data_IF_148191408891
#
_entry.id   IF_148191408891
#
_cell.length_a   1.000
_cell.length_b   1.000
_cell.length_c   1.000
_cell.angle_alpha   90.00
_cell.angle_beta   90.00
_cell.angle_gamma   90.00
#
_symmetry.space_group_name_H-M   'P 1'
#
loop_
_entity.id
_entity.type
_entity.pdbx_description
1 polymer ?
#
# COMPACT_ATOMS: atom_id res chain seq x y z
N UNK A 1 -31.16 35.20 -40.09
CA UNK A 1 -31.99 35.67 -40.25
C UNK A 1 -32.79 36.01 -38.86
N UNK A 2 -32.80 36.69 -38.17
CA UNK A 2 -33.55 38.14 -38.35
C UNK A 2 -35.24 37.99 -38.20
N UNK A 3 -36.19 38.48 -37.80
CA UNK A 3 -36.06 39.70 -36.31
C UNK A 3 -37.13 39.98 -35.80
N UNK A 4 -36.91 40.43 -35.00
CA UNK A 4 -38.48 41.82 -34.51
C UNK A 4 -39.98 41.68 -34.56
N UNK A 5 -40.69 41.91 -33.72
CA UNK A 5 -41.25 42.69 -32.90
C UNK A 5 -42.53 42.68 -32.62
N UNK A 6 -42.82 43.32 -31.53
CA UNK A 6 -43.14 44.69 -30.90
C UNK A 6 -44.52 45.24 -31.02
N UNK A 7 -44.98 45.42 -29.65
CA UNK A 7 -45.80 46.86 -29.69
C UNK A 7 -47.38 46.09 -28.59
N UNK A 8 -46.90 46.40 -27.32
CA UNK A 8 -47.51 47.08 -26.62
C UNK A 8 -48.79 47.52 -26.58
N UNK A 9 -49.74 47.91 -25.33
CA UNK A 9 -51.11 48.84 -24.69
C UNK A 9 -51.91 47.85 -24.49
N UNK A 10 -52.93 48.02 -23.28
CA UNK A 10 -53.28 49.26 -22.91
C UNK A 10 -53.51 48.38 -21.10
N UNK A 11 -53.15 49.14 -20.21
CA UNK A 11 -53.13 50.19 -18.50
C UNK A 11 -54.57 50.37 -18.57
N UNK A 12 -55.88 49.40 -17.71
CA UNK A 12 -55.82 50.02 -16.42
C UNK A 12 -56.11 49.63 -15.12
N UNK A 13 -55.53 50.83 -14.67
CA UNK A 13 -55.11 50.42 -12.87
C UNK A 13 -56.32 49.85 -12.08
N UNK A 14 -55.73 49.31 -11.19
CA UNK A 14 -56.51 49.02 -9.75
C UNK A 14 -56.04 49.05 -8.85
N UNK A 15 -55.21 49.93 -7.94
CA UNK A 15 -55.14 50.83 -6.62
C UNK A 15 -54.91 49.78 -5.92
N UNK A 16 -53.76 49.90 -5.05
CA UNK A 16 -53.25 49.43 -3.92
C UNK A 16 -53.48 48.24 -2.76
N UNK A 17 -52.16 47.77 -2.78
CA UNK A 17 -51.48 47.21 -1.40
C UNK A 17 -50.49 46.63 -1.91
N UNK A 18 -49.60 48.02 -1.10
CA UNK A 18 -48.25 47.51 -0.67
C UNK A 18 -48.15 46.75 0.68
N UNK A 19 -48.17 45.76 0.42
CA UNK A 19 -47.94 44.99 1.70
C UNK A 19 -46.26 44.90 2.25
N UNK A 20 -45.50 45.67 2.78
CA UNK A 20 -44.48 46.29 3.65
C UNK A 20 -44.41 44.59 3.76
N UNK A 21 -43.41 43.68 3.50
CA UNK A 21 -43.14 42.31 4.39
C UNK A 21 -41.80 42.91 4.66
N UNK A 22 -41.97 43.55 5.90
CA UNK A 22 -40.79 43.76 6.79
C UNK A 22 -39.78 41.80 7.02
N UNK A 23 -39.27 41.48 6.18
CA UNK A 23 -38.71 40.58 6.61
C UNK A 23 -37.67 40.57 7.91
N UNK A 24 -38.09 40.12 8.73
CA UNK A 24 -37.64 40.07 10.59
C UNK A 24 -36.27 39.49 10.33
N UNK A 25 -35.22 39.80 10.22
CA UNK A 25 -33.94 39.82 10.28
C UNK A 25 -33.28 39.39 11.48
N UNK A 26 -34.56 39.01 12.71
CA UNK A 26 -34.39 37.99 13.85
C UNK A 26 -34.44 36.87 13.51
N UNK A 27 -35.48 36.47 12.53
CA UNK A 27 -35.89 35.06 12.45
C UNK A 27 -34.63 34.23 11.41
N UNK A 28 -34.00 34.86 10.72
CA UNK A 28 -32.84 34.21 10.30
C UNK A 28 -31.73 34.04 10.79
N UNK A 29 -31.51 34.48 11.59
CA UNK A 29 -29.83 34.35 12.45
C UNK A 29 -30.41 33.14 13.85
N UNK A 30 -31.44 32.80 13.89
CA UNK A 30 -31.66 31.51 15.06
C UNK A 30 -31.89 30.40 14.05
N UNK A 31 -31.95 30.51 12.48
CA UNK A 31 -31.81 29.15 11.49
C UNK A 31 -30.58 28.63 11.75
N UNK A 32 -29.39 29.60 11.26
CA UNK A 32 -27.83 29.50 11.06
C UNK A 32 -27.68 28.91 12.54
N UNK A 33 -27.96 29.42 13.73
CA UNK A 33 -27.17 29.33 15.36
C UNK A 33 -27.30 27.63 15.22
N UNK A 34 -28.80 27.19 14.75
CA UNK A 34 -28.98 25.66 15.15
C UNK A 34 -28.89 25.26 14.33
N UNK A 35 -27.98 24.90 13.30
CA UNK A 35 -27.53 24.47 12.13
C UNK A 35 -25.91 24.41 11.99
N UNK A 36 -25.43 25.06 13.08
CA UNK A 36 -24.23 25.01 13.30
C UNK A 36 -23.87 23.99 14.61
N UNK A 37 -24.77 23.83 15.34
CA UNK A 37 -24.79 23.19 16.64
C UNK A 37 -24.81 21.63 16.69
N UNK A 38 -25.50 21.07 15.39
CA UNK A 38 -24.97 19.91 15.28
C UNK A 38 -24.10 19.41 14.28
N UNK A 39 -22.34 20.13 14.63
CA UNK A 39 -21.54 19.12 14.39
C UNK A 39 -21.43 18.02 15.21
N UNK A 40 -22.25 16.68 14.99
CA UNK A 40 -22.23 15.85 15.75
C UNK A 40 -20.60 15.40 16.18
N UNK A 41 -20.84 15.41 17.53
CA UNK A 41 -19.92 14.74 17.91
C UNK A 41 -19.60 13.18 17.96
N UNK A 42 -18.90 13.06 16.87
CA UNK A 42 -18.86 11.08 17.03
C UNK A 42 -18.16 10.43 18.05
N UNK A 43 -19.07 10.43 19.20
CA UNK A 43 -18.25 9.65 19.72
C UNK A 43 -17.81 7.98 19.23
N UNK A 44 -16.50 8.26 18.82
CA UNK A 44 -15.81 6.60 18.77
C UNK A 44 -16.06 5.86 19.79
N UNK A 45 -16.60 4.65 20.02
CA UNK A 45 -16.39 4.18 20.23
C UNK A 45 -15.03 3.18 20.77
N UNK A 46 -14.19 2.92 21.80
CA UNK A 46 -13.22 2.86 22.26
C UNK A 46 -12.95 1.37 21.88
N UNK A 47 -12.67 0.87 20.81
CA UNK A 47 -12.54 -0.27 20.65
C UNK A 47 -11.02 -0.93 21.36
N UNK A 48 -11.70 -1.61 23.02
CA UNK A 48 -10.85 -2.53 23.64
C UNK A 48 -10.60 -3.76 23.17
N UNK A 49 -9.57 -3.74 22.01
CA UNK A 49 -8.83 -4.99 21.47
C UNK A 49 -8.54 -5.52 22.70
N UNK A 50 -9.42 -7.13 22.49
CA UNK A 50 -9.20 -7.91 23.50
C UNK A 50 -7.96 -8.47 23.46
N UNK A 51 -7.28 -9.36 24.73
CA UNK A 51 -5.52 -9.15 25.08
C UNK A 51 -5.11 -10.30 23.36
N UNK A 52 -3.71 -10.30 23.26
CA UNK A 52 -2.81 -10.47 22.22
C UNK A 52 -2.73 -11.88 21.94
N UNK A 53 -2.63 -12.73 21.21
CA UNK A 53 -2.42 -14.20 21.34
C UNK A 53 -1.05 -14.44 21.73
N UNK A 54 -0.85 -15.35 22.65
CA UNK A 54 0.73 -15.87 22.89
C UNK A 54 1.31 -15.41 21.38
N UNK A 55 2.87 -14.80 21.89
CA UNK A 55 4.33 -14.73 20.70
C UNK A 55 3.95 -15.70 19.55
N UNK A 56 3.92 -17.13 19.87
CA UNK A 56 4.18 -18.18 18.93
C UNK A 56 3.17 -18.06 17.85
N UNK A 57 1.92 -17.84 18.23
CA UNK A 57 0.81 -17.73 17.38
C UNK A 57 0.95 -16.43 16.55
N UNK A 58 1.41 -15.02 17.27
CA UNK A 58 1.10 -14.23 16.68
C UNK A 58 2.21 -14.89 15.18
N UNK A 59 3.83 -14.82 15.74
CA UNK A 59 4.29 -15.42 14.82
C UNK A 59 3.70 -16.07 13.54
N UNK A 60 2.75 -17.37 13.54
CA UNK A 60 1.98 -18.15 12.74
C UNK A 60 1.38 -17.14 12.19
N UNK A 61 0.62 -16.13 12.84
CA UNK A 61 -0.65 -15.10 11.31
C UNK A 61 0.35 -14.53 11.18
N UNK A 62 1.72 -13.61 11.46
CA UNK A 62 2.28 -13.04 10.54
C UNK A 62 3.52 -13.41 9.54
N UNK A 63 3.19 -14.71 9.59
CA UNK A 63 3.69 -15.49 8.35
C UNK A 63 2.50 -16.13 7.68
N UNK A 64 1.63 -15.65 7.49
CA UNK A 64 0.25 -16.22 6.63
C UNK A 64 0.34 -15.06 6.08
N UNK A 65 0.46 -13.44 6.85
CA UNK A 65 0.11 -12.18 6.10
C UNK A 65 1.35 -11.93 4.85
N UNK A 66 2.52 -12.42 5.59
CA UNK A 66 3.74 -12.55 4.71
C UNK A 66 4.28 -13.45 3.62
N UNK A 67 3.31 -14.36 3.41
CA UNK A 67 2.65 -15.56 2.56
C UNK A 67 1.91 -14.43 1.67
N UNK A 68 0.60 -14.43 1.97
CA UNK A 68 -0.54 -13.49 1.51
C UNK A 68 0.78 -12.20 0.77
N UNK A 69 1.05 -11.50 1.36
CA UNK A 69 1.81 -10.46 0.40
C UNK A 69 2.54 -10.79 -0.97
N UNK A 70 3.29 -11.69 -0.29
CA UNK A 70 4.09 -12.07 -1.34
C UNK A 70 3.51 -13.14 -2.94
N UNK A 71 2.57 -13.70 -2.46
CA UNK A 71 1.48 -14.33 -3.28
C UNK A 71 0.88 -13.12 -4.16
N UNK A 72 0.21 -12.04 -3.72
CA UNK A 72 -0.48 -11.23 -4.31
C UNK A 72 -0.41 -9.99 -4.66
N UNK A 73 0.33 -9.24 -3.57
CA UNK A 73 0.59 -8.04 -3.54
C UNK A 73 2.00 -7.80 -4.38
N UNK A 74 2.84 -8.21 -4.21
CA UNK A 74 3.92 -8.43 -4.85
C UNK A 74 4.01 -8.59 -5.97
N UNK A 75 3.42 -9.30 -6.80
CA UNK A 75 3.31 -10.14 -8.16
C UNK A 75 2.66 -8.75 -8.73
N UNK A 76 1.60 -8.07 -7.73
CA UNK A 76 0.96 -7.35 -8.97
C UNK A 76 1.78 -5.57 -8.68
N UNK A 77 2.66 -5.46 -7.63
CA UNK A 77 3.16 -4.15 -7.96
C UNK A 77 4.25 -4.38 -9.12
N UNK A 78 4.87 -5.51 -8.90
CA UNK A 78 6.12 -5.48 -9.85
C UNK A 78 5.73 -5.61 -10.93
N UNK A 79 4.39 -5.97 -11.76
CA UNK A 79 3.91 -5.88 -13.04
C UNK A 79 3.47 -4.40 -13.04
N UNK A 80 2.62 -3.76 -12.71
CA UNK A 80 1.93 -2.64 -13.00
C UNK A 80 3.17 -1.67 -13.23
N UNK A 81 4.34 -2.16 -12.34
CA UNK A 81 5.68 -0.74 -12.69
C UNK A 81 6.71 -1.52 -14.01
N UNK A 82 6.15 -2.51 -14.36
CA UNK A 82 7.39 -3.23 -15.25
C UNK A 82 8.11 -3.67 -14.77
N UNK A 83 8.47 -4.45 -13.26
CA UNK A 83 9.84 -4.51 -12.97
C UNK A 83 9.52 -6.58 -12.62
N UNK A 84 10.61 -6.72 -13.86
CA UNK A 84 11.01 -8.11 -14.79
C UNK A 84 11.21 -8.82 -12.68
N UNK A 85 12.50 -8.17 -12.55
CA UNK A 85 13.83 -8.39 -11.07
C UNK A 85 13.48 -7.37 -10.31
N UNK A 86 13.58 -7.88 -9.27
CA UNK A 86 13.51 -7.05 -7.77
C UNK A 86 15.15 -7.39 -6.94
N UNK A 87 15.96 -6.77 -6.85
CA UNK A 87 17.02 -7.24 -6.26
C UNK A 87 17.40 -6.17 -4.67
N UNK A 88 16.92 -7.26 -3.78
CA UNK A 88 17.74 -5.78 -2.35
C UNK A 88 18.68 -6.50 -1.54
N UNK A 89 19.66 -5.69 -1.55
CA UNK A 89 21.04 -6.04 -0.93
C UNK A 89 21.02 -5.18 0.12
N UNK A 90 21.39 -6.12 1.40
CA UNK A 90 21.31 -4.95 2.31
C UNK A 90 21.88 -6.10 3.71
N UNK A 91 22.31 -5.13 4.55
CA UNK A 91 23.33 -5.44 5.63
C UNK A 91 23.12 -5.50 6.94
N UNK A 92 23.46 -6.37 8.10
CA UNK A 92 23.33 -6.24 9.01
C UNK A 92 22.85 -4.89 9.92
N UNK A 93 22.14 -4.46 10.34
CA UNK A 93 21.82 -3.41 11.41
C UNK A 93 21.85 -1.92 10.43
N UNK A 94 21.62 -2.52 8.65
CA UNK A 94 21.62 -1.79 7.63
C UNK A 94 20.62 -1.96 6.70
N UNK A 95 19.45 -2.23 7.20
CA UNK A 95 18.11 -2.86 6.24
C UNK A 95 17.73 -2.10 5.45
N UNK A 96 16.99 -2.51 4.27
CA UNK A 96 16.33 -1.58 3.41
C UNK A 96 14.82 -1.08 4.03
N UNK A 97 14.34 -0.11 4.08
CA UNK A 97 13.03 -0.05 4.21
C UNK A 97 11.93 -1.12 4.37
N UNK A 98 11.95 -1.46 2.87
CA UNK A 98 11.21 -2.61 2.95
C UNK A 98 10.93 -3.94 3.37
N UNK A 99 12.60 -4.01 4.55
CA UNK A 99 13.06 -5.74 4.84
C UNK A 99 11.91 -6.27 5.73
N UNK A 100 11.78 -5.90 6.68
CA UNK A 100 10.24 -6.00 8.11
C UNK A 100 8.89 -6.50 7.39
N UNK A 101 9.15 -6.35 5.53
CA UNK A 101 7.56 -6.23 4.93
C UNK A 101 7.65 -7.62 4.16
N UNK A 102 8.90 -8.34 4.36
CA UNK A 102 9.65 -8.86 3.06
C UNK A 102 10.02 -10.52 4.25
N UNK A 103 10.66 -10.19 5.42
CA UNK A 103 10.67 -11.33 6.14
C UNK A 103 9.90 -12.22 6.86
N UNK A 104 10.36 -13.03 7.23
CA UNK A 104 9.13 -14.22 8.70
C UNK A 104 9.29 -13.33 9.79
N UNK A 105 8.66 -13.18 10.68
CA UNK A 105 8.19 -12.70 12.31
C UNK A 105 8.90 -13.32 13.30
N UNK A 106 9.62 -13.91 12.65
CA UNK A 106 10.92 -14.67 13.45
C UNK A 106 12.62 -14.51 12.90
N UNK A 107 12.46 -13.30 12.18
CA UNK A 107 14.01 -13.04 11.42
C UNK A 107 13.94 -11.50 11.85
N UNK A 108 15.08 -11.26 13.01
CA UNK A 108 15.10 -10.27 13.64
C UNK A 108 15.91 -9.25 13.06
N UNK A 109 17.06 -9.86 12.29
CA UNK A 109 18.17 -8.70 11.01
C UNK A 109 18.72 -9.51 10.18
N UNK A 110 19.01 -8.88 9.37
CA UNK A 110 19.75 -9.66 7.82
C UNK A 110 21.31 -9.58 8.51
N UNK A 111 21.49 -11.01 7.73
CA UNK A 111 22.69 -11.68 8.65
C UNK A 111 23.87 -11.18 7.55
N UNK A 112 24.86 -10.62 8.04
CA UNK A 112 25.74 -10.16 7.17
C UNK A 112 25.52 -9.44 6.29
N UNK A 113 25.24 -9.74 5.01
CA UNK A 113 25.07 -9.59 3.65
C UNK A 113 23.52 -10.16 3.19
N UNK A 114 22.26 -9.85 3.05
CA UNK A 114 21.33 -10.98 2.70
C UNK A 114 20.94 -10.12 1.40
N UNK A 115 20.88 -10.52 0.30
CA UNK A 115 20.51 -10.62 -0.88
C UNK A 115 18.98 -10.93 -1.33
N UNK A 116 17.57 -10.36 -1.34
CA UNK A 116 16.81 -10.94 -1.74
C UNK A 116 16.36 -10.58 -3.15
N UNK A 117 16.06 -11.82 -4.00
CA UNK A 117 15.97 -11.50 -5.50
C UNK A 117 14.27 -12.27 -5.23
N UNK A 118 13.81 -11.39 -6.11
CA UNK A 118 12.41 -11.38 -7.12
C UNK A 118 12.30 -11.70 -8.56
N UNK A 119 12.06 -12.15 -8.83
CA UNK A 119 12.39 -12.91 -10.48
C UNK A 119 10.21 -13.17 -11.16
N UNK A 120 9.92 -12.22 -11.19
CA UNK A 120 8.60 -12.19 -12.43
C UNK A 120 8.95 -13.33 -13.67
N UNK A 121 8.07 -14.41 -13.36
CA UNK A 121 8.24 -15.69 -14.51
C UNK A 121 7.15 -15.29 -15.49
N UNK A 122 6.26 -14.67 -14.96
CA UNK A 122 4.98 -14.52 -16.00
C UNK A 122 3.87 -14.51 -14.66
N UNK A 123 1.97 -14.53 -15.47
CA UNK A 123 1.41 -14.83 -14.44
C UNK A 123 1.38 -16.78 -14.07
N UNK A 124 1.51 -17.16 -15.00
CA UNK A 124 1.30 -19.01 -15.03
C UNK A 124 2.49 -19.44 -13.43
N UNK A 125 3.78 -18.71 -14.03
CA UNK A 125 4.80 -19.34 -13.18
C UNK A 125 5.44 -18.51 -12.11
N UNK A 126 4.33 -17.63 -11.45
CA UNK A 126 4.84 -16.68 -10.50
C UNK A 126 5.78 -15.45 -10.27
N UNK A 127 6.08 -15.58 -9.26
CA UNK A 127 7.37 -14.55 -8.86
C UNK A 127 8.46 -15.63 -8.12
N UNK A 128 9.84 -15.94 -8.89
CA UNK A 128 10.43 -16.62 -7.66
C UNK A 128 11.26 -15.74 -6.86
N UNK A 129 10.86 -16.17 -6.06
CA UNK A 129 11.81 -15.74 -4.26
C UNK A 129 13.24 -16.27 -4.15
N UNK A 130 14.31 -15.94 -3.72
CA UNK A 130 15.64 -16.52 -3.82
C UNK A 130 16.25 -15.35 -2.46
N UNK A 131 17.24 -16.07 -1.82
CA UNK A 131 17.48 -15.64 -0.51
C UNK A 131 18.93 -16.23 -0.68
N UNK A 132 19.94 -15.28 -1.02
CA UNK A 132 21.64 -15.30 -1.34
C UNK A 132 22.22 -15.03 0.29
N UNK A 133 22.97 -15.61 0.77
CA UNK A 133 23.26 -15.05 2.10
C UNK A 133 22.43 -15.20 3.67
N UNK A 134 21.03 -15.59 3.34
CA UNK A 134 20.00 -15.41 3.97
C UNK A 134 19.47 -16.75 4.29
N UNK A 135 18.11 -16.97 4.68
CA UNK A 135 17.85 -18.21 5.18
C UNK A 135 16.30 -18.57 4.22
N UNK A 136 15.58 -19.62 4.48
CA UNK A 136 14.58 -19.50 3.79
C UNK A 136 12.80 -18.74 3.99
N UNK A 137 13.62 -17.83 5.05
CA UNK A 137 12.06 -17.14 5.60
C UNK A 137 11.16 -18.01 6.06
N UNK A 138 10.96 -19.51 6.62
CA UNK A 138 9.92 -20.03 6.98
C UNK A 138 9.45 -20.63 5.89
N UNK A 139 10.05 -20.96 4.52
CA UNK A 139 9.73 -21.49 3.56
C UNK A 139 9.05 -21.01 2.58
N UNK A 140 9.22 -20.18 2.49
CA UNK A 140 8.64 -18.56 1.69
C UNK A 140 10.18 -18.63 0.09
N UNK A 141 11.16 -18.71 0.75
CA UNK A 141 11.91 -18.48 -0.39
C UNK A 141 12.96 -19.69 -0.57
N UNK A 142 13.55 -19.49 -1.59
CA UNK A 142 15.04 -20.57 -1.28
C UNK A 142 16.15 -20.15 -1.47
N UNK A 143 16.89 -20.80 -0.47
CA UNK A 143 18.11 -20.00 -0.12
C UNK A 143 18.65 -20.59 -1.51
N UNK A 144 19.67 -19.36 -2.13
CA UNK A 144 20.10 -20.08 -3.11
C UNK A 144 22.06 -19.77 -2.98
N UNK A 145 22.65 -20.97 -3.30
CA UNK A 145 24.06 -20.71 -3.15
C UNK A 145 25.09 -21.49 -3.70
N UNK A 146 25.70 -21.13 -4.46
CA UNK A 146 26.81 -21.71 -5.43
C UNK A 146 27.43 -23.17 -4.89
N UNK A 147 26.95 -24.07 -5.38
CA UNK A 147 26.76 -25.57 -5.67
C UNK A 147 28.55 -25.85 -5.65
N UNK A 148 29.36 -25.06 -5.96
CA UNK A 148 30.65 -25.70 -6.19
C UNK A 148 31.54 -25.52 -4.85
N UNK A 149 30.65 -25.21 -3.68
CA UNK A 149 30.98 -25.24 -2.42
C UNK A 149 29.96 -25.60 -1.52
N UNK A 150 28.81 -26.73 -1.07
CA UNK A 150 28.21 -27.14 -0.30
C UNK A 150 27.93 -26.46 0.73
N UNK A 151 29.14 -26.33 1.76
CA UNK A 151 29.61 -25.53 3.03
C UNK A 151 30.01 -24.36 2.86
N UNK A 152 30.38 -24.08 2.18
CA UNK A 152 30.60 -22.49 2.03
C UNK A 152 29.72 -20.58 2.59
N UNK A 153 29.75 -20.35 3.27
CA UNK A 153 28.68 -19.20 3.66
C UNK A 153 29.11 -18.55 2.44
N UNK A 154 28.24 -17.38 1.39
CA UNK A 154 28.55 -16.62 0.72
C UNK A 154 29.00 -15.41 1.02
N UNK A 155 30.38 -15.87 1.01
CA UNK A 155 31.37 -14.11 1.83
C UNK A 155 31.87 -13.15 0.59
N UNK A 156 32.21 -11.96 0.52
CA UNK A 156 32.99 -11.43 0.23
C UNK A 156 32.15 -11.23 -1.41
N UNK A 157 33.06 -11.22 -2.36
CA UNK A 157 33.35 -11.08 -3.55
C UNK A 157 31.97 -12.25 -4.43
N UNK A 158 32.06 -13.53 -3.77
CA UNK A 158 31.66 -14.99 -4.57
C UNK A 158 30.15 -14.37 -4.19
N UNK A 159 29.38 -14.01 -3.03
CA UNK A 159 27.94 -13.57 -3.39
C UNK A 159 27.52 -12.69 -4.50
N UNK A 160 28.28 -11.53 -4.84
CA UNK A 160 28.12 -10.29 -6.16
C UNK A 160 28.34 -11.63 -7.23
N UNK A 161 29.35 -12.70 -7.11
CA UNK A 161 29.16 -13.30 -8.51
C UNK A 161 28.07 -14.20 -8.80
N UNK A 162 27.99 -14.79 -7.53
CA UNK A 162 26.72 -15.72 -7.56
C UNK A 162 25.29 -14.70 -8.27
N UNK A 163 25.08 -13.64 -7.72
CA UNK A 163 24.09 -12.65 -8.22
C UNK A 163 24.12 -12.57 -9.51
N UNK A 164 25.57 -11.84 -9.92
CA UNK A 164 25.60 -12.13 -11.43
C UNK A 164 25.20 -13.34 -12.25
N UNK A 165 25.53 -13.99 -12.30
CA UNK A 165 25.56 -15.45 -12.81
C UNK A 165 23.87 -15.49 -12.73
N UNK A 166 23.38 -15.50 -11.45
CA UNK A 166 21.99 -15.74 -11.41
C UNK A 166 21.19 -14.48 -12.31
N UNK A 167 21.56 -13.26 -12.05
CA UNK A 167 20.69 -12.05 -13.50
C UNK A 167 20.94 -12.71 -14.23
N UNK A 168 22.46 -13.10 -14.76
CA UNK A 168 22.47 -13.30 -16.38
C UNK A 168 22.05 -14.59 -16.95
N UNK A 169 21.61 -15.66 -15.80
CA UNK A 169 20.82 -16.92 -16.16
C UNK A 169 19.19 -16.79 -16.59
N UNK A 170 19.19 -15.41 -16.03
CA UNK A 170 17.92 -15.33 -16.07
C UNK A 170 17.32 -14.06 -17.02
N UNK A 171 17.90 -13.65 -17.63
CA UNK A 171 17.84 -12.71 -18.56
C UNK A 171 16.56 -11.95 -18.23
N UNK A 172 16.65 -10.92 -16.89
CA UNK A 172 15.26 -10.01 -17.14
C UNK A 172 15.51 -8.54 -17.96
N UNK A 173 14.37 -8.51 -18.41
CA UNK A 173 14.39 -7.15 -19.72
C UNK A 173 13.86 -5.92 -19.52
#
# INVERSE_FOLDING_TARGET
>A
MAAIGCILSESASRIVKRKDCIVNKRTLTLQIVGLLTALSFSTSARQTAGPLPPLREQARIQQEWLRARLETVLPALMREHGVQMWIISMREYNEDPAFSSLVSATTFAARRRTILVFHDRGPERGIERLALGGSSQGGLYTAYRDTTSKNAELWGDNQWRTLTKLVEERDPR
#
